data_IF_881583348561
#
_entry.id   IF_881583348561
#
_cell.length_a   1.000
_cell.length_b   1.000
_cell.length_c   1.000
_cell.angle_alpha   90.00
_cell.angle_beta   90.00
_cell.angle_gamma   90.00
#
_symmetry.space_group_name_H-M   'P 1'
#
loop_
_entity.id
_entity.type
_entity.pdbx_description
1 polymer ?
#
# COMPACT_ATOMS: atom_id res chain seq x y z
N UNK A 1 -4.55 -17.63 -5.28
CA UNK A 1 -4.05 -16.34 -4.37
C UNK A 1 -3.53 -17.10 -3.62
N UNK A 2 -1.88 -17.21 -3.20
CA UNK A 2 -1.63 -17.69 -1.49
C UNK A 2 -1.99 -16.47 -0.49
N UNK A 3 -3.32 -17.09 0.17
CA UNK A 3 -3.77 -16.37 1.01
C UNK A 3 -2.79 -15.96 2.06
N UNK A 4 -1.59 -15.47 2.34
CA UNK A 4 -0.19 -15.51 3.09
C UNK A 4 -0.52 -14.15 3.62
N UNK A 5 -0.65 -13.62 5.15
CA UNK A 5 -0.22 -12.61 6.02
C UNK A 5 0.79 -12.76 6.59
N UNK A 6 1.92 -11.99 6.45
CA UNK A 6 3.30 -11.21 6.62
C UNK A 6 2.70 -9.90 7.49
N UNK A 7 3.44 -10.35 8.58
CA UNK A 7 3.51 -9.29 9.98
C UNK A 7 5.45 -8.98 9.74
N UNK A 8 5.34 -8.01 9.31
CA UNK A 8 7.16 -7.27 9.27
C UNK A 8 6.99 -5.98 10.64
N UNK A 9 7.81 -6.91 11.88
CA UNK A 9 7.81 -6.08 13.30
C UNK A 9 9.01 -5.55 13.07
N UNK A 10 8.77 -3.79 12.93
CA UNK A 10 10.58 -3.27 13.04
C UNK A 10 10.37 -1.94 14.09
N UNK A 11 9.29 -2.07 14.48
CA UNK A 11 9.21 -0.90 15.71
C UNK A 11 8.71 -1.50 16.97
N UNK A 12 8.11 -2.60 17.12
CA UNK A 12 7.40 -3.27 17.97
C UNK A 12 6.13 -3.03 18.21
N UNK A 13 5.39 -2.52 17.25
CA UNK A 13 4.28 -2.30 17.34
C UNK A 13 3.30 -2.62 17.09
N UNK A 14 3.78 -3.58 16.50
CA UNK A 14 2.20 -5.08 16.25
C UNK A 14 2.25 -6.10 17.88
N UNK A 15 3.27 -5.76 18.23
CA UNK A 15 3.58 -6.79 19.26
C UNK A 15 2.07 -5.83 20.62
N UNK A 16 3.19 -4.56 20.63
CA UNK A 16 1.77 -3.54 21.75
C UNK A 16 0.21 -4.12 21.32
N UNK A 17 0.18 -3.93 19.92
CA UNK A 17 -1.29 -3.67 20.05
C UNK A 17 -1.72 -5.38 19.97
N UNK A 18 -1.05 -6.42 20.17
CA UNK A 18 -1.43 -7.90 19.90
C UNK A 18 -1.82 -8.24 18.74
N UNK A 19 -1.42 -8.01 17.36
CA UNK A 19 -2.33 -7.54 16.38
C UNK A 19 -2.11 -9.03 15.88
N UNK A 20 -0.98 -10.14 15.52
CA UNK A 20 -1.26 -11.27 15.24
C UNK A 20 -2.45 -12.28 16.08
N UNK A 21 -2.68 -12.36 17.05
CA UNK A 21 -3.46 -12.97 17.92
C UNK A 21 -4.77 -12.26 17.26
N UNK A 22 -4.97 -11.24 16.91
CA UNK A 22 -6.35 -10.40 16.82
C UNK A 22 -6.59 -11.07 15.23
N UNK A 23 -5.50 -10.82 14.37
CA UNK A 23 -5.87 -11.74 12.68
C UNK A 23 -6.16 -13.00 12.89
N UNK A 24 -5.47 -13.88 14.06
CA UNK A 24 -5.47 -15.53 13.83
C UNK A 24 -7.29 -15.75 14.30
N UNK A 25 -7.87 -15.25 15.55
CA UNK A 25 -9.18 -14.73 15.03
C UNK A 25 -9.90 -14.12 14.21
N UNK A 26 -9.52 -13.42 13.53
CA UNK A 26 -10.22 -12.69 12.83
C UNK A 26 -10.72 -14.26 11.14
N UNK A 27 -9.19 -14.27 10.76
CA UNK A 27 -9.14 -15.43 10.03
C UNK A 27 -9.94 -16.66 10.70
N UNK A 28 -10.06 -17.15 11.73
CA UNK A 28 -10.84 -18.48 12.07
C UNK A 28 -12.15 -17.80 12.04
N UNK A 29 -12.45 -16.76 11.95
CA UNK A 29 -14.09 -16.44 11.54
C UNK A 29 -14.15 -16.64 10.72
N UNK A 30 -13.54 -15.75 9.95
CA UNK A 30 -14.06 -15.69 8.07
C UNK A 30 -13.90 -17.09 7.53
N UNK A 31 -12.68 -18.45 7.93
CA UNK A 31 -12.85 -19.80 7.07
C UNK A 31 -14.16 -20.34 8.33
N UNK A 32 -14.83 -19.69 9.19
CA UNK A 32 -15.68 -20.52 9.94
C UNK A 32 -17.06 -20.47 9.26
N UNK A 33 -16.91 -18.86 8.35
CA UNK A 33 -18.21 -18.52 7.78
C UNK A 33 -17.95 -19.37 6.39
N UNK A 34 -16.75 -19.36 5.67
CA UNK A 34 -16.40 -19.62 4.09
C UNK A 34 -17.24 -21.16 4.02
N UNK A 35 -18.33 -21.34 3.06
CA UNK A 35 -18.29 -22.63 2.68
C UNK A 35 -17.23 -23.66 1.77
N UNK A 36 -16.55 -22.73 1.32
CA UNK A 36 -15.57 -22.91 0.72
C UNK A 36 -14.21 -22.36 0.10
N UNK A 37 -13.28 -22.07 1.70
CA UNK A 37 -11.83 -21.92 1.53
C UNK A 37 -11.25 -22.74 0.86
N UNK A 38 -10.41 -23.00 0.06
CA UNK A 38 -9.77 -24.01 -0.13
C UNK A 38 -8.49 -23.65 0.62
N UNK A 39 -7.82 -23.21 1.53
CA UNK A 39 -7.09 -23.34 2.50
C UNK A 39 -6.80 -21.79 3.07
N UNK A 40 -6.67 -22.14 4.80
CA UNK A 40 -6.51 -21.19 5.82
C UNK A 40 -5.43 -20.86 5.60
N UNK A 41 -5.67 -18.79 5.67
CA UNK A 41 -4.32 -18.02 5.51
C UNK A 41 -3.49 -18.35 6.98
N UNK A 42 -2.09 -18.44 6.09
CA UNK A 42 -1.15 -18.65 6.91
C UNK A 42 -0.24 -17.50 7.45
N UNK A 43 -0.17 -17.26 9.21
CA UNK A 43 -0.06 -15.45 9.44
C UNK A 43 1.75 -16.02 9.76
N UNK A 44 2.21 -15.08 8.96
CA UNK A 44 3.73 -15.35 9.50
C UNK A 44 4.58 -13.75 9.80
N UNK A 45 4.95 -14.27 11.33
CA UNK A 45 5.46 -13.00 11.59
C UNK A 45 6.83 -13.13 11.36
N UNK A 46 7.67 -11.36 10.88
CA UNK A 46 9.18 -11.62 10.71
C UNK A 46 9.65 -10.26 11.35
N UNK A 47 10.93 -10.38 12.52
CA UNK A 47 11.18 -9.66 13.39
C UNK A 47 12.42 -9.13 12.02
N UNK A 48 12.19 -7.74 12.50
CA UNK A 48 13.40 -6.71 11.78
C UNK A 48 14.32 -5.97 12.73
N UNK A 49 14.26 -5.60 13.89
CA UNK A 49 14.18 -5.15 14.95
C UNK A 49 15.86 -5.31 15.14
N UNK A 50 16.13 -6.11 14.99
CA UNK A 50 17.76 -6.56 15.00
C UNK A 50 18.31 -5.75 12.92
N UNK A 51 17.82 -5.02 12.52
CA UNK A 51 18.61 -4.14 11.55
C UNK A 51 18.63 -2.95 11.46
N UNK A 52 19.72 -2.28 11.67
CA UNK A 52 20.18 -1.13 12.02
C UNK A 52 20.10 -0.32 10.40
N UNK A 53 19.59 1.21 10.35
CA UNK A 53 19.80 1.81 9.24
C UNK A 53 18.72 1.40 8.45
N UNK A 54 17.35 1.38 9.43
CA UNK A 54 15.66 1.20 8.49
C UNK A 54 14.81 2.62 8.63
N UNK A 55 15.16 3.13 10.06
CA UNK A 55 13.74 4.25 10.22
C UNK A 55 14.04 5.27 9.50
N UNK A 56 12.60 5.16 8.57
CA UNK A 56 12.01 6.60 7.91
C UNK A 56 13.20 6.32 6.47
N UNK A 57 14.44 5.54 6.41
CA UNK A 57 15.81 5.67 5.01
C UNK A 57 16.34 3.81 5.63
N UNK A 58 16.55 3.55 4.66
CA UNK A 58 16.65 2.16 4.40
C UNK A 58 18.19 2.25 3.67
N UNK A 59 19.15 2.02 4.61
CA UNK A 59 20.42 1.83 3.50
C UNK A 59 20.91 0.49 2.90
N UNK A 60 21.73 0.29 2.10
CA UNK A 60 21.82 -0.51 0.98
C UNK A 60 21.80 -1.97 1.67
N UNK A 61 22.64 -2.07 3.21
CA UNK A 61 22.73 -3.15 3.91
C UNK A 61 21.82 -3.46 4.45
N UNK A 62 20.76 -2.96 4.85
CA UNK A 62 19.62 -3.04 5.76
C UNK A 62 18.41 -3.57 4.49
N UNK A 63 18.53 -3.19 3.06
CA UNK A 63 18.00 -3.22 2.31
C UNK A 63 17.98 -4.42 1.47
N UNK A 64 19.41 -5.15 1.68
CA UNK A 64 19.42 -6.54 1.08
C UNK A 64 19.42 -7.47 2.38
N UNK A 65 19.40 -6.84 3.25
CA UNK A 65 18.82 -8.32 4.74
C UNK A 65 17.24 -8.06 4.44
N UNK A 66 16.90 -7.23 4.37
CA UNK A 66 15.51 -7.40 4.56
C UNK A 66 15.22 -7.97 3.29
N UNK A 67 15.61 -8.04 1.93
CA UNK A 67 15.22 -7.93 0.55
C UNK A 67 15.55 -9.87 0.90
N UNK A 68 16.71 -10.30 1.62
CA UNK A 68 17.02 -12.03 1.51
C UNK A 68 15.78 -12.05 2.75
N UNK A 69 15.15 -11.98 3.51
CA UNK A 69 14.16 -12.12 4.45
C UNK A 69 12.81 -12.24 3.90
N UNK A 70 12.34 -11.47 2.69
CA UNK A 70 11.05 -11.41 2.41
C UNK A 70 11.24 -12.50 0.71
N UNK A 71 12.00 -12.21 0.04
CA UNK A 71 12.19 -13.74 -1.55
C UNK A 71 11.59 -14.76 -1.04
N UNK A 72 11.47 -15.30 0.11
CA UNK A 72 10.77 -16.39 -0.16
C UNK A 72 9.43 -16.71 -0.28
N UNK A 73 9.07 -15.40 0.23
CA UNK A 73 7.08 -15.65 0.24
C UNK A 73 6.38 -15.52 -1.14
N UNK A 74 7.16 -14.29 -1.60
CA UNK A 74 6.90 -13.73 -3.06
C UNK A 74 6.22 -12.76 -2.77
N UNK A 75 5.13 -11.82 -3.72
CA UNK A 75 4.84 -10.94 -3.45
C UNK A 75 3.34 -10.84 -3.09
N UNK A 76 2.81 -12.06 -3.44
CA UNK A 76 1.55 -12.60 -2.78
C UNK A 76 1.23 -12.63 -1.61
N UNK A 77 -0.06 -11.49 -1.35
CA UNK A 77 -0.29 -12.05 0.09
C UNK A 77 -0.81 -10.70 0.94
N UNK A 78 -1.22 -10.57 2.55
CA UNK A 78 -1.42 -9.14 2.85
C UNK A 78 -0.28 -9.11 3.88
N UNK A 79 0.54 -7.75 3.83
CA UNK A 79 1.56 -7.62 4.09
C UNK A 79 1.29 -6.37 5.19
N UNK A 80 1.54 -6.61 6.76
CA UNK A 80 1.54 -5.28 7.39
C UNK A 80 3.06 -4.99 7.42
N UNK A 81 3.72 -3.91 7.26
CA UNK A 81 4.93 -2.92 7.03
C UNK A 81 5.10 -2.23 8.37
N UNK A 82 4.30 -1.88 9.71
CA UNK A 82 4.41 -1.20 10.90
C UNK A 82 4.23 0.10 10.35
N UNK A 83 4.83 1.05 10.94
CA UNK A 83 4.66 2.55 10.96
C UNK A 83 4.80 2.97 9.28
N UNK A 84 4.31 4.54 8.90
CA UNK A 84 4.97 4.85 7.83
C UNK A 84 6.13 5.17 7.55
N UNK A 85 7.29 4.92 8.68
CA UNK A 85 8.46 5.30 8.21
C UNK A 85 9.00 4.40 7.68
N UNK A 86 8.24 3.29 7.50
CA UNK A 86 8.88 1.93 6.64
C UNK A 86 8.15 1.76 5.18
N UNK A 87 7.18 2.63 5.21
CA UNK A 87 6.27 2.50 3.78
C UNK A 87 7.37 1.85 2.01
N UNK A 88 8.56 2.61 2.16
CA UNK A 88 9.49 2.29 1.54
C UNK A 88 9.79 0.33 1.40
N UNK A 89 9.49 -0.14 2.38
CA UNK A 89 8.81 -1.80 2.40
C UNK A 89 8.27 -2.15 0.95
N UNK A 90 7.60 -1.37 0.74
CA UNK A 90 6.58 -1.47 -0.59
C UNK A 90 7.33 -2.04 -1.55
N UNK A 91 8.11 -0.95 -2.00
CA UNK A 91 9.18 -0.99 -3.09
C UNK A 91 9.40 -2.35 -3.09
N UNK A 92 10.20 -3.14 -2.13
CA UNK A 92 10.63 -4.09 -1.71
C UNK A 92 10.24 -5.36 -2.59
N UNK A 93 8.69 -5.02 -1.86
CA UNK A 93 7.68 -6.79 -2.38
C UNK A 93 7.58 -6.23 -3.92
N UNK A 94 7.44 -4.94 -4.53
CA UNK A 94 7.36 -4.74 -5.96
C UNK A 94 8.26 -5.58 -6.82
N UNK A 95 9.66 -5.30 -6.26
CA UNK A 95 10.60 -6.17 -7.00
C UNK A 95 10.59 -7.41 -7.04
N UNK A 96 9.70 -8.52 -6.28
CA UNK A 96 9.27 -9.65 -6.60
C UNK A 96 8.42 -9.68 -7.57
N UNK A 97 7.72 -8.91 -7.66
CA UNK A 97 6.57 -9.07 -9.36
C UNK A 97 7.20 -8.78 -10.20
N UNK A 98 7.31 -10.12 -11.25
CA UNK A 98 8.29 -10.53 -12.83
C UNK A 98 7.16 -10.22 -14.01
N UNK A 99 6.36 -9.23 -13.60
CA UNK A 99 5.15 -9.41 -15.16
C UNK A 99 5.03 -7.87 -14.75
N UNK A 100 4.90 -7.31 -16.34
CA UNK A 100 3.57 -6.01 -16.04
C UNK A 100 2.94 -5.65 -15.07
N UNK A 101 3.12 -4.63 -14.54
CA UNK A 101 1.71 -4.41 -13.11
C UNK A 101 1.48 -2.75 -12.67
N UNK A 102 0.37 -2.45 -12.47
CA UNK A 102 -0.66 -1.39 -11.95
C UNK A 102 0.07 -1.39 -10.73
N UNK A 103 0.12 -0.37 -9.87
CA UNK A 103 0.19 0.10 -8.63
C UNK A 103 -1.58 0.97 -8.13
N UNK A 104 -2.07 0.61 -7.06
CA UNK A 104 -2.44 1.57 -6.74
C UNK A 104 -2.18 2.06 -5.20
N UNK A 105 -2.02 3.46 -4.94
CA UNK A 105 -1.24 3.46 -3.49
C UNK A 105 -2.53 4.85 -2.73
N UNK A 106 -2.82 4.35 -1.39
CA UNK A 106 -3.44 5.51 -0.58
C UNK A 106 -2.70 5.52 0.26
N UNK A 107 -2.56 7.12 0.54
CA UNK A 107 -1.81 8.01 1.21
C UNK A 107 -1.88 9.39 1.44
N UNK A 108 -1.02 9.99 2.44
CA UNK A 108 -2.01 11.74 3.03
C UNK A 108 -0.44 11.85 2.23
N UNK A 109 0.54 11.65 1.91
CA UNK A 109 1.69 11.87 1.14
C UNK A 109 2.12 11.62 -0.53
N UNK A 110 2.90 11.96 -1.04
CA UNK A 110 3.03 11.95 -2.48
C UNK A 110 4.73 10.47 -2.44
N UNK A 111 5.02 10.68 -1.42
CA UNK A 111 6.15 9.69 -1.68
C UNK A 111 7.37 9.32 -2.68
N UNK A 112 7.04 10.83 -3.57
CA UNK A 112 8.03 10.59 -4.73
C UNK A 112 9.44 11.90 -4.61
N UNK A 113 9.22 12.28 -3.25
CA UNK A 113 10.42 13.33 -2.95
C UNK A 113 11.99 12.67 -3.84
N UNK A 114 12.81 13.64 -4.00
CA UNK A 114 13.81 13.37 -5.06
C UNK A 114 15.32 12.53 -3.52
N UNK A 115 15.92 11.86 -4.16
CA UNK A 115 16.25 10.93 -3.09
C UNK A 115 17.41 11.77 -2.13
N UNK A 116 17.20 12.07 -1.17
CA UNK A 116 18.26 12.57 -0.26
C UNK A 116 19.62 11.36 0.16
N UNK A 117 20.95 12.41 0.03
CA UNK A 117 21.80 11.36 1.10
C UNK A 117 22.42 10.39 -0.10
N UNK A 118 22.56 11.25 -1.53
CA UNK A 118 23.65 10.37 -2.52
C UNK A 118 22.55 8.67 -3.22
N UNK A 119 21.41 9.00 -2.99
CA UNK A 119 20.17 8.04 -3.15
C UNK A 119 20.04 6.72 -2.42
N UNK A 120 19.85 7.17 -0.90
CA UNK A 120 19.33 6.21 -0.24
C UNK A 120 18.02 5.99 -0.45
N UNK A 121 17.36 5.10 -0.15
CA UNK A 121 15.63 4.71 -0.13
C UNK A 121 14.92 4.92 1.66
N UNK A 122 14.05 5.83 1.03
CA UNK A 122 13.38 6.45 1.77
C UNK A 122 11.68 6.19 1.93
N UNK A 123 10.94 6.39 3.09
CA UNK A 123 9.79 6.31 2.69
C UNK A 123 9.13 7.72 2.26
N UNK A 124 9.70 8.54 2.07
CA UNK A 124 9.12 10.39 1.24
C UNK A 124 9.46 9.67 0.01
N UNK A 125 9.67 8.68 -0.62
CA UNK A 125 10.45 9.05 -1.70
C UNK A 125 10.50 7.57 -2.88
N UNK A 126 9.77 6.53 -2.02
CA UNK A 126 9.68 4.93 -2.74
C UNK A 126 9.12 4.81 -3.60
N UNK A 127 8.13 5.57 -4.42
CA UNK A 127 7.24 5.57 -5.40
C UNK A 127 7.99 6.15 -6.51
N UNK A 128 8.82 7.07 -6.39
CA UNK A 128 9.59 8.01 -7.63
C UNK A 128 10.73 6.63 -8.24
N UNK A 129 11.43 6.00 -6.92
CA UNK A 129 12.39 4.99 -6.95
C UNK A 129 12.06 3.96 -7.77
N UNK A 130 10.80 3.12 -7.47
CA UNK A 130 10.14 2.29 -7.37
C UNK A 130 9.84 2.32 -9.11
N UNK A 131 9.85 3.52 -9.21
CA UNK A 131 9.07 3.65 -11.14
C UNK A 131 10.34 4.25 -11.75
N UNK A 132 11.10 4.68 -11.40
CA UNK A 132 12.59 4.53 -11.83
C UNK A 132 13.53 3.33 -11.82
N UNK A 133 13.01 2.63 -10.96
CA UNK A 133 14.35 1.27 -11.19
C UNK A 133 13.26 0.12 -11.31
N UNK A 134 12.11 -0.12 -11.60
CA UNK A 134 11.23 -1.69 -11.49
C UNK A 134 10.34 -1.33 -13.19
N UNK A 135 10.84 -1.69 -13.81
CA UNK A 135 10.51 -2.08 -15.60
C UNK A 135 9.48 -2.39 -15.55
N UNK A 136 8.82 -3.62 -14.58
CA UNK A 136 7.79 -3.70 -14.79
C UNK A 136 6.22 -3.05 -13.89
N UNK A 137 7.09 -1.96 -13.14
CA UNK A 137 5.87 -1.13 -12.50
C UNK A 137 5.53 -0.09 -13.83
N UNK A 138 4.60 -0.15 -14.08
CA UNK A 138 3.91 0.59 -15.69
C UNK A 138 2.75 1.44 -15.19
N UNK A 139 2.60 1.75 -14.35
CA UNK A 139 1.62 2.97 -14.09
C UNK A 139 1.05 2.97 -12.49
N UNK A 140 1.00 3.98 -11.76
CA UNK A 140 0.90 4.68 -10.58
C UNK A 140 -0.63 5.08 -10.28
N UNK A 141 -1.46 4.78 -9.58
CA UNK A 141 -2.89 5.41 -9.49
C UNK A 141 -2.29 5.91 -7.78
N UNK A 142 -2.26 6.63 -7.89
CA UNK A 142 -1.52 7.62 -6.44
C UNK A 142 -3.04 8.35 -5.48
N UNK A 143 -3.98 8.40 -4.74
CA UNK A 143 -4.77 8.65 -3.86
C UNK A 143 -4.65 8.98 -2.92
N UNK A 144 -4.87 10.09 -2.48
CA UNK A 144 -4.89 10.73 -0.96
C UNK A 144 -4.21 12.38 -0.39
N UNK A 145 -2.70 12.62 -1.35
CA UNK A 145 -2.28 13.44 -0.85
C UNK A 145 -3.41 15.05 -1.02
N UNK A 146 -2.87 16.04 -0.54
CA UNK A 146 -3.56 17.47 -0.65
C UNK A 146 -3.27 17.93 -1.88
N UNK A 147 -3.98 18.77 -2.63
CA UNK A 147 -3.87 19.41 -3.87
C UNK A 147 -2.62 19.67 -4.02
N UNK A 148 -2.53 20.60 -2.77
CA UNK A 148 -1.16 21.83 -2.71
C UNK A 148 0.00 20.81 -2.84
N UNK A 149 0.03 19.81 -2.01
CA UNK A 149 1.58 18.81 -2.12
C UNK A 149 1.56 18.21 -3.38
N UNK A 150 0.28 17.61 -4.05
CA UNK A 150 0.62 17.26 -5.84
C UNK A 150 1.04 18.02 -6.47
N UNK A 151 0.62 19.34 -6.35
CA UNK A 151 0.99 20.45 -7.58
C UNK A 151 2.65 20.55 -7.15
N UNK A 152 2.95 21.06 -5.96
CA UNK A 152 4.09 20.92 -5.74
C UNK A 152 4.74 19.86 -6.18
N UNK A 153 4.47 18.34 -6.09
CA UNK A 153 5.68 17.34 -6.32
C UNK A 153 5.39 17.66 -8.24
N UNK A 154 4.56 17.53 -8.70
CA UNK A 154 4.23 17.33 -10.04
C UNK A 154 5.32 18.88 -10.83
N UNK A 155 5.57 19.90 -10.05
CA UNK A 155 6.18 20.70 -10.63
C UNK A 155 7.81 20.31 -10.12
N UNK A 156 8.00 19.86 -9.47
CA UNK A 156 9.55 19.21 -9.41
C UNK A 156 10.28 18.07 -10.03
N UNK A 157 8.94 17.18 -10.34
CA UNK A 157 8.91 15.94 -11.59
C UNK A 157 9.15 16.94 -12.51
N UNK A 158 8.24 17.81 -13.27
CA UNK A 158 8.79 18.20 -14.11
C UNK A 158 10.03 19.25 -14.80
N UNK A 159 10.57 19.50 -13.48
CA UNK A 159 12.20 20.24 -13.27
C UNK A 159 12.90 19.04 -13.86
N UNK A 160 12.72 17.47 -13.13
CA UNK A 160 13.89 16.57 -13.42
C UNK A 160 13.15 15.84 -14.88
N UNK A 161 12.28 16.07 -15.34
CA UNK A 161 11.91 15.33 -16.79
C UNK A 161 10.07 14.64 -16.72
N UNK A 162 9.96 15.36 -18.01
CA UNK A 162 8.31 14.47 -17.87
C UNK A 162 7.83 12.82 -17.99
N UNK A 163 9.08 12.45 -17.82
CA UNK A 163 8.45 11.09 -17.97
C UNK A 163 7.43 10.12 -17.26
N UNK A 164 7.99 10.70 -15.69
CA UNK A 164 7.43 9.89 -14.71
C UNK A 164 6.03 10.47 -14.23
N UNK A 165 5.79 11.67 -14.75
CA UNK A 165 4.23 12.17 -14.82
C UNK A 165 3.60 11.40 -15.65
N UNK A 166 3.90 10.96 -16.53
CA UNK A 166 3.03 10.27 -17.43
C UNK A 166 3.21 8.63 -17.18
N UNK A 167 3.60 8.30 -16.03
CA UNK A 167 3.16 7.11 -15.22
C UNK A 167 2.41 7.11 -13.98
N UNK A 168 2.10 8.33 -13.67
CA UNK A 168 1.34 8.19 -12.43
C UNK A 168 -0.48 9.13 -12.72
N UNK A 169 -1.23 8.15 -12.10
CA UNK A 169 -2.74 8.90 -12.18
C UNK A 169 -2.69 9.88 -10.53
N UNK A 170 -2.91 10.81 -10.55
CA UNK A 170 -3.03 12.16 -9.25
C UNK A 170 -4.52 11.53 -9.15
N UNK A 171 -5.05 11.84 -7.59
CA UNK A 171 -5.96 11.70 -7.41
C UNK A 171 -5.85 12.46 -5.88
N UNK A 172 -6.44 13.81 -5.78
CA UNK A 172 -6.09 14.52 -4.30
C UNK A 172 -7.07 13.87 -3.46
N UNK A 173 -6.71 14.34 -2.14
CA UNK A 173 -7.76 13.80 -1.34
C UNK A 173 -9.38 14.51 -1.46
N UNK A 174 -9.21 15.80 -1.54
CA UNK A 174 -10.68 16.68 -1.87
C UNK A 174 -10.95 16.23 -3.08
N UNK A 175 -10.45 15.85 -4.31
CA UNK A 175 -11.07 14.98 -5.05
C UNK A 175 -11.86 13.56 -5.01
N UNK A 176 -10.80 12.86 -3.85
CA UNK A 176 -11.64 11.65 -3.32
C UNK A 176 -12.78 11.52 -2.85
N UNK A 177 -12.89 12.53 -1.93
CA UNK A 177 -14.14 12.64 -1.27
C UNK A 177 -14.98 12.89 -1.74
N UNK A 178 -14.79 13.93 -2.85
CA UNK A 178 -16.08 14.79 -3.32
C UNK A 178 -16.56 13.48 -4.33
N UNK A 179 -15.81 12.72 -4.77
CA UNK A 179 -16.66 11.51 -5.94
C UNK A 179 -16.69 10.57 -5.75
N UNK A 180 -15.97 9.97 -4.00
CA UNK A 180 -15.94 8.11 -3.87
C UNK A 180 -17.09 7.03 -4.17
N UNK A 181 -18.06 8.62 -3.71
CA UNK A 181 -19.22 7.83 -3.62
C UNK A 181 -20.23 7.92 -5.29
N UNK A 182 -19.43 8.26 -6.00
CA UNK A 182 -19.55 7.75 -7.25
C UNK A 182 -19.55 6.81 -8.51
N UNK A 183 -20.06 5.98 -8.39
CA UNK A 183 -19.82 4.75 -9.19
C UNK A 183 -19.02 4.92 -10.75
N UNK A 184 -20.15 6.08 -11.46
CA UNK A 184 -19.42 6.59 -12.81
C UNK A 184 -18.16 7.25 -12.48
N UNK A 185 -17.56 7.90 -11.69
CA UNK A 185 -16.23 8.29 -11.68
C UNK A 185 -14.81 7.71 -11.65
N UNK A 186 -15.32 6.43 -10.86
CA UNK A 186 -14.44 5.61 -10.98
C UNK A 186 -14.39 4.60 -11.68
N UNK A 187 -15.10 4.42 -12.42
CA UNK A 187 -15.65 4.06 -13.79
C UNK A 187 -15.00 4.45 -14.92
N UNK A 188 -14.94 5.85 -15.06
CA UNK A 188 -14.12 6.75 -15.81
C UNK A 188 -12.62 6.14 -16.04
N UNK A 189 -11.94 6.56 -14.32
CA UNK A 189 -10.60 6.69 -13.86
C UNK A 189 -9.94 4.45 -14.51
N UNK A 190 -10.88 4.30 -14.66
CA UNK A 190 -9.99 2.76 -14.88
C UNK A 190 -10.58 3.28 -17.06
N UNK A 191 -11.02 3.70 -16.96
CA UNK A 191 -11.00 3.85 -18.64
C UNK A 191 -9.75 4.77 -18.82
N UNK A 192 -9.15 5.25 -18.08
CA UNK A 192 -7.73 5.95 -18.28
C UNK A 192 -6.80 5.78 -18.13
N UNK A 193 -6.94 4.76 -16.82
CA UNK A 193 -5.77 4.19 -16.45
C UNK A 193 -5.37 2.71 -17.43
N UNK A 194 -5.92 2.56 -18.43
CA UNK A 194 -5.85 1.54 -19.59
C UNK A 194 -4.80 2.33 -21.04
N UNK A 195 -3.60 2.68 -19.87
CA UNK A 195 -2.38 2.87 -20.88
C UNK A 195 -1.68 1.66 -21.19
N UNK A 196 -2.41 1.49 -22.64
CA UNK A 196 -1.20 0.61 -23.99
C UNK A 196 -1.15 1.23 -24.47
N UNK A 197 0.12 1.31 -25.26
CA UNK A 197 0.53 1.91 -26.53
C UNK A 197 0.41 0.81 -27.61
N UNK A 198 -1.01 -0.20 -27.60
CA UNK A 198 -0.65 -0.89 -28.52
C UNK A 198 -2.83 -0.72 -28.80
N UNK A 199 -2.74 -0.97 -30.24
CA UNK A 199 -3.95 -0.65 -30.84
C UNK A 199 -4.98 -1.47 -30.54
N UNK A 200 -5.94 -1.30 -30.53
CA UNK A 200 -7.09 -1.48 -29.72
C UNK A 200 -7.56 -2.66 -30.22
N UNK A 201 -7.50 -3.88 -29.64
CA UNK A 201 -8.33 -5.08 -30.13
C UNK A 201 -8.28 -5.97 -28.69
N UNK A 202 -7.49 -6.22 -27.91
CA UNK A 202 -7.92 -6.55 -26.43
C UNK A 202 -7.06 -6.19 -25.52
N UNK A 203 -7.52 -5.13 -24.70
CA UNK A 203 -7.09 -3.82 -23.79
C UNK A 203 -6.52 -5.98 -22.93
N UNK A 204 -5.33 -5.90 -22.28
CA UNK A 204 -5.01 -6.70 -21.45
C UNK A 204 -4.34 -6.01 -20.35
N UNK A 205 -5.20 -6.19 -19.03
CA UNK A 205 -5.44 -5.32 -17.57
C UNK A 205 -4.72 -6.21 -17.19
N UNK A 206 -3.58 -5.31 -17.02
CA UNK A 206 -2.24 -5.23 -15.96
C UNK A 206 -3.10 -6.00 -14.72
N UNK A 207 -1.92 -7.11 -14.28
CA UNK A 207 -2.14 -7.19 -12.64
C UNK A 207 -2.18 -5.94 -11.96
N UNK A 208 -2.77 -6.12 -10.41
CA UNK A 208 -3.03 -4.87 -9.76
C UNK A 208 -2.01 -5.44 -7.93
N UNK A 209 -1.37 -4.53 -7.57
CA UNK A 209 -1.02 -4.51 -6.48
C UNK A 209 -1.51 -3.62 -5.77
N UNK A 210 -1.90 -3.22 -4.42
CA UNK A 210 -2.48 -2.09 -3.68
C UNK A 210 -1.15 -1.80 -2.34
N UNK A 211 -1.38 -0.67 -2.36
CA UNK A 211 -0.53 -0.31 -1.34
C UNK A 211 -1.43 0.65 -0.12
N UNK A 212 -1.72 0.32 1.35
CA UNK A 212 -2.62 1.77 1.92
C UNK A 212 -0.97 2.03 3.09
N UNK A 213 -1.03 3.43 2.94
CA UNK A 213 -0.44 4.11 4.18
C UNK A 213 -1.83 4.70 5.12
N UNK A 214 -2.03 4.15 6.41
CA UNK A 214 -3.40 4.67 7.09
C UNK A 214 -3.27 6.36 7.83
N UNK A 215 -2.16 6.90 7.05
CA UNK A 215 -2.05 8.24 7.18
C UNK A 215 -3.15 9.19 6.81
N UNK A 216 -3.67 8.75 5.32
CA UNK A 216 -4.87 8.52 4.51
C UNK A 216 -6.00 8.83 5.55
N UNK A 217 -6.52 8.05 6.31
CA UNK A 217 -7.22 7.91 7.26
C UNK A 217 -7.53 8.87 8.24
N UNK A 218 -8.50 9.56 8.53
CA UNK A 218 -9.22 10.60 9.87
C UNK A 218 -8.34 9.95 11.10
N UNK A 219 -7.97 10.58 12.51
CA UNK A 219 -7.27 9.95 13.44
C UNK A 219 -8.72 8.94 14.37
N UNK A 220 -9.84 8.88 13.88
CA UNK A 220 -11.16 8.41 14.83
C UNK A 220 -10.73 7.11 14.01
N UNK A 221 -10.28 6.59 12.92
CA UNK A 221 -9.59 5.31 12.16
C UNK A 221 -8.84 4.70 12.30
N UNK A 222 -7.89 5.34 13.06
CA UNK A 222 -6.40 5.00 13.65
C UNK A 222 -5.24 6.20 13.47
N UNK A 223 -4.73 6.44 14.21
CA UNK A 223 -3.53 7.18 14.46
C UNK A 223 -2.19 6.65 14.40
N UNK A 224 -1.08 7.76 13.43
CA UNK A 224 -0.36 7.57 12.80
C UNK A 224 0.28 8.70 13.50
N UNK A 225 1.95 8.56 12.99
CA UNK A 225 2.81 9.41 13.31
C UNK A 225 3.62 10.37 12.70
N UNK A 226 2.64 10.28 11.53
CA UNK A 226 2.76 11.11 10.42
C UNK A 226 1.05 11.87 10.55
N UNK A 227 1.39 13.24 9.58
CA UNK A 227 0.13 14.18 8.95
C UNK A 227 -0.82 13.06 8.58
N UNK A 228 -1.94 13.41 8.82
CA UNK A 228 -2.85 12.56 8.43
C UNK A 228 -4.26 13.52 7.91
N UNK A 229 -4.67 12.52 6.63
CA UNK A 229 -6.19 13.04 5.92
C UNK A 229 -6.74 12.57 6.58
N UNK A 230 -8.76 12.62 6.10
CA UNK A 230 -9.46 12.98 6.72
C UNK A 230 -10.72 11.78 6.35
N UNK A 231 -10.08 10.42 5.27
CA UNK A 231 -10.66 9.38 5.05
C UNK A 231 -11.23 8.33 5.51
N UNK A 232 -12.52 8.07 5.67
CA UNK A 232 -12.86 7.01 5.83
C UNK A 232 -12.53 5.47 5.78
N UNK A 233 -11.91 4.34 6.46
CA UNK A 233 -11.61 3.04 5.83
C UNK A 233 -12.67 3.02 4.97
N UNK A 234 -13.91 2.88 5.38
CA UNK A 234 -14.75 2.19 4.43
C UNK A 234 -14.79 3.08 2.79
N UNK A 235 -14.94 4.37 2.84
CA UNK A 235 -14.69 4.83 1.52
C UNK A 235 -13.41 4.29 0.38
N UNK A 236 -12.23 3.95 1.23
CA UNK A 236 -11.18 3.27 0.76
C UNK A 236 -11.49 1.80 0.04
N UNK A 237 -11.99 0.83 1.05
CA UNK A 237 -12.37 -0.80 1.01
C UNK A 237 -13.52 -0.20 -0.41
N UNK A 238 -14.73 0.27 -0.27
CA UNK A 238 -15.70 1.21 -1.49
C UNK A 238 -14.90 1.05 -2.69
N UNK A 239 -13.51 1.91 -2.51
CA UNK A 239 -13.43 2.47 -3.68
C UNK A 239 -12.57 1.15 -4.18
N UNK A 240 -11.69 0.52 -3.46
CA UNK A 240 -10.97 -0.67 -3.89
C UNK A 240 -12.14 -1.68 -4.70
N UNK A 241 -12.75 -1.69 -4.03
CA UNK A 241 -14.17 -3.16 -4.65
C UNK A 241 -14.72 -2.50 -5.92
N UNK A 242 -15.12 -1.39 -5.87
CA UNK A 242 -15.93 -0.50 -7.28
C UNK A 242 -14.93 -1.25 -8.45
N UNK A 243 -13.28 -0.57 -8.05
CA UNK A 243 -12.35 -0.77 -9.46
C UNK A 243 -12.30 -2.10 -9.37
N UNK A 244 -11.97 -3.00 -8.87
CA UNK A 244 -11.65 -4.21 -8.77
C UNK A 244 -12.73 -4.83 -9.72
N UNK A 245 -14.42 -4.55 -9.58
CA UNK A 245 -15.81 -4.99 -10.50
C UNK A 245 -15.70 -4.23 -11.48
N UNK A 246 -14.96 -3.25 -11.98
CA UNK A 246 -15.21 -2.30 -13.03
C UNK A 246 -14.08 -3.11 -14.04
N UNK A 247 -13.38 -4.16 -13.69
CA UNK A 247 -11.86 -4.58 -13.95
C UNK A 247 -11.93 -6.17 -14.43
N UNK A 248 -13.18 -6.89 -14.48
CA UNK A 248 -13.35 -8.36 -14.25
C UNK A 248 -12.13 -9.41 -15.14
N UNK A 249 -11.82 -10.13 -14.11
CA UNK A 249 -10.91 -11.01 -14.50
C UNK A 249 -9.18 -10.37 -13.99
N UNK A 250 -9.24 -9.23 -13.71
CA UNK A 250 -7.75 -9.14 -13.67
C UNK A 250 -6.91 -9.46 -12.43
N UNK A 251 -5.93 -9.70 -12.55
CA UNK A 251 -5.13 -10.35 -11.28
C UNK A 251 -5.19 -9.89 -10.25
N UNK A 252 -5.13 -10.16 -9.01
CA UNK A 252 -5.01 -9.25 -7.79
C UNK A 252 -3.48 -9.98 -7.59
N UNK A 253 -2.30 -9.49 -7.08
CA UNK A 253 -1.21 -9.85 -6.87
C UNK A 253 -0.91 -9.89 -5.34
N UNK A 254 -1.14 -8.55 -4.17
CA UNK A 254 -0.91 -8.28 -3.30
C UNK A 254 -1.63 -7.31 -2.87
N UNK A 255 -1.38 -7.13 -1.12
CA UNK A 255 -1.32 -5.53 -0.60
C UNK A 255 -0.62 -5.39 0.19
N UNK A 256 -0.01 -4.17 0.91
CA UNK A 256 0.69 -3.65 2.21
C UNK A 256 -0.24 -2.63 3.06
N UNK A 257 0.19 -2.57 3.82
CA UNK A 257 -0.10 -1.66 5.21
C UNK A 257 0.86 -1.23 5.86
N UNK A 258 0.53 0.05 6.22
CA UNK A 258 1.55 0.86 6.93
C UNK A 258 1.01 1.81 7.51
N UNK A 259 1.91 2.19 8.77
CA UNK A 259 1.21 3.78 9.23
C UNK A 259 0.67 3.69 10.82
N UNK A 260 1.31 2.54 11.16
CA UNK A 260 1.45 2.54 12.37
C UNK A 260 1.54 3.70 13.13
N UNK A 261 1.28 3.93 14.62
CA UNK A 261 1.76 4.98 15.54
C UNK A 261 3.17 4.01 16.56
N UNK A 262 4.16 4.34 16.31
CA UNK A 262 5.00 3.23 17.39
C UNK A 262 4.63 3.89 19.17
N UNK A 263 4.63 5.03 18.93
CA UNK A 263 4.86 5.55 20.13
C UNK A 263 3.69 5.84 20.69
N UNK A 264 2.64 5.35 20.45
CA UNK A 264 1.12 5.31 20.76
C UNK A 264 1.07 4.45 22.10
N UNK A 265 1.17 4.89 23.16
CA UNK A 265 0.78 3.99 24.34
C UNK A 265 -0.25 3.81 24.87
N UNK A 266 -1.32 4.49 24.59
CA UNK A 266 -2.94 4.63 24.44
C UNK A 266 -3.09 3.42 24.14
N UNK A 267 -4.00 2.40 25.27
CA UNK A 267 -4.68 1.59 24.90
C UNK A 267 -5.74 1.52 24.21
N UNK A 268 -6.42 2.80 23.73
CA UNK A 268 -7.82 2.85 22.91
C UNK A 268 -7.41 3.44 21.72
N UNK A 269 -6.37 3.87 21.33
CA UNK A 269 -5.50 4.24 20.07
C UNK A 269 -5.50 3.03 19.38
N UNK A 270 -4.20 2.00 20.19
CA UNK A 270 -4.13 0.72 19.69
C UNK A 270 -5.05 0.03 19.37
N UNK A 271 -6.03 -0.09 19.99
CA UNK A 271 -7.60 -0.99 20.14
C UNK A 271 -8.24 -0.46 18.53
N UNK A 272 -7.80 0.89 18.31
CA UNK A 272 -8.47 1.26 16.98
C UNK A 272 -8.02 0.98 15.86
N UNK A 273 -6.37 0.87 15.52
CA UNK A 273 -5.29 0.85 14.96
C UNK A 273 -5.72 -1.00 14.71
N UNK A 274 -5.58 -1.21 15.70
CA UNK A 274 -6.14 -2.55 15.64
C UNK A 274 -6.97 -3.26 14.39
N UNK A 275 -8.28 -2.41 14.96
CA UNK A 275 -9.66 -2.95 14.79
C UNK A 275 -9.49 -2.83 13.17
N UNK A 276 -8.60 -1.73 12.67
CA UNK A 276 -8.89 -0.99 11.50
C UNK A 276 -7.96 -2.30 10.43
N UNK A 277 -6.93 -2.56 10.94
CA UNK A 277 -5.95 -3.82 10.44
C UNK A 277 -6.64 -4.81 9.90
N UNK A 278 -7.92 -5.17 11.45
CA UNK A 278 -8.50 -6.40 11.06
C UNK A 278 -9.69 -6.19 10.16
N UNK A 279 -10.01 -4.80 9.69
CA UNK A 279 -11.43 -4.56 9.01
C UNK A 279 -10.54 -4.67 7.78
N UNK A 280 -9.46 -4.62 7.19
CA UNK A 280 -8.74 -4.41 6.12
C UNK A 280 -8.02 -5.91 6.02
N UNK A 281 -8.50 -6.73 6.90
CA UNK A 281 -7.79 -8.02 6.80
C UNK A 281 -8.99 -8.67 6.06
N UNK A 282 -10.41 -8.43 6.98
CA UNK A 282 -11.37 -9.36 6.63
C UNK A 282 -11.74 -9.18 5.23
N UNK A 283 -11.54 -7.76 4.47
CA UNK A 283 -11.87 -7.74 3.22
C UNK A 283 -10.47 -7.98 2.52
N UNK A 284 -9.57 -8.15 2.43
CA UNK A 284 -8.39 -9.02 1.42
C UNK A 284 -8.81 -10.49 1.50
N UNK A 285 -9.95 -11.05 2.65
CA UNK A 285 -9.86 -12.96 2.97
C UNK A 285 -11.43 -12.95 2.06
N UNK A 286 -12.04 -11.83 1.51
CA UNK A 286 -13.96 -12.27 1.18
C UNK A 286 -13.31 -11.67 -0.33
#
# INVERSE_FOLDING_TARGET
MKNNIMIMNFSGVYEMQGLKTALEKKVDSVVAEAENMAAKPVITQLDFQDIPGTNCYCDSLAEEEIGKRIIPFGPEGLHFLDSGNYHYLTKLWLELVKEPFELLVFDHHTDMQCPAFGGILSCGGWIREALETNDNLKHVILVGPPQAAMEETKKELAEDGEELLGKVTWISEEEFLQNVEKPNWIQKLCGQCNVTGAEADEKEQLPLYISIDKDILSESEGKTNWDQGNVVLDQVLQFIDVYMQQTPGRQFIGMDICGEDPEADNEEVQTVCRKTSEKICGFFLC
#
